data_IF_987011605952
#
_entry.id   IF_987011605952
#
_cell.length_a   1.000
_cell.length_b   1.000
_cell.length_c   1.000
_cell.angle_alpha   90.00
_cell.angle_beta   90.00
_cell.angle_gamma   90.00
#
_symmetry.space_group_name_H-M   'P 1'
#
loop_
_entity.id
_entity.type
_entity.pdbx_description
1 polymer ?
#
# COMPACT_ATOMS: atom_id res chain seq x y z
N UNK A 1 -3.21 11.58 -18.59
CA UNK A 1 -2.62 11.28 -17.84
C UNK A 1 -3.78 10.13 -16.67
N UNK A 2 -3.12 8.77 -16.67
CA UNK A 2 -4.00 7.84 -16.15
C UNK A 2 -4.26 8.37 -14.79
N UNK A 3 -5.11 8.61 -14.37
CA UNK A 3 -5.55 8.85 -12.94
C UNK A 3 -6.10 7.34 -12.41
N UNK A 4 -5.70 6.89 -11.42
CA UNK A 4 -5.81 5.84 -10.50
C UNK A 4 -7.00 5.69 -9.84
N UNK A 5 -8.10 5.08 -10.57
CA UNK A 5 -9.35 5.26 -9.73
C UNK A 5 -9.21 4.66 -8.76
N UNK A 6 -9.43 4.83 -7.20
CA UNK A 6 -9.48 4.08 -5.98
C UNK A 6 -10.75 5.06 -5.33
N UNK A 7 -11.69 4.60 -5.62
CA UNK A 7 -13.03 4.86 -5.26
C UNK A 7 -13.68 3.78 -4.96
N UNK A 8 -13.37 2.15 -5.14
CA UNK A 8 -14.32 1.53 -4.07
C UNK A 8 -13.66 0.27 -3.39
N UNK A 9 -14.14 0.12 -1.84
CA UNK A 9 -13.39 0.09 -1.31
C UNK A 9 -13.71 -1.52 -1.54
N UNK A 10 -14.82 -1.80 -1.82
CA UNK A 10 -15.18 -3.32 -2.12
C UNK A 10 -14.44 -3.91 -3.18
N UNK A 11 -14.24 -3.11 -4.36
CA UNK A 11 -13.07 -3.41 -5.75
C UNK A 11 -11.57 -3.34 -5.11
N UNK A 12 -11.51 -2.57 -4.20
CA UNK A 12 -9.88 -2.55 -3.56
C UNK A 12 -9.69 -3.87 -2.57
N UNK A 13 -10.96 -4.31 -1.63
CA UNK A 13 -10.58 -5.42 -1.12
C UNK A 13 -10.38 -7.07 -1.95
N UNK A 14 -11.12 -6.62 -2.98
CA UNK A 14 -10.79 -8.14 -3.40
C UNK A 14 -9.46 -7.97 -4.45
N UNK A 15 -9.02 -7.14 -5.21
CA UNK A 15 -7.75 -6.77 -5.20
C UNK A 15 -6.75 -6.93 -4.94
N UNK A 16 -6.27 -5.79 -4.09
CA UNK A 16 -4.80 -5.59 -3.36
C UNK A 16 -5.27 -5.68 -1.61
N UNK A 17 -6.58 -5.13 -1.00
CA UNK A 17 -7.10 -5.07 -0.10
C UNK A 17 -6.80 -6.94 0.64
N UNK A 18 -7.01 -7.79 0.52
CA UNK A 18 -6.74 -9.05 0.98
C UNK A 18 -5.41 -8.88 1.26
N UNK A 19 -4.41 -8.70 0.79
CA UNK A 19 -2.88 -8.77 0.81
C UNK A 19 -2.74 -7.61 1.94
N UNK A 20 -3.29 -6.71 1.83
CA UNK A 20 -3.45 -5.08 2.53
C UNK A 20 -2.60 -5.73 4.00
N UNK A 21 -4.13 -6.51 4.60
CA UNK A 21 -4.18 -7.01 5.81
C UNK A 21 -2.68 -7.68 6.20
N UNK A 22 -2.54 -8.62 5.55
CA UNK A 22 -1.52 -9.50 6.07
C UNK A 22 -0.17 -8.77 6.14
N UNK A 23 0.00 -8.13 5.63
CA UNK A 23 1.51 -7.14 5.21
C UNK A 23 1.12 -5.99 6.24
N UNK A 24 0.33 -5.76 6.73
CA UNK A 24 -0.12 -4.73 8.02
C UNK A 24 0.35 -5.49 9.44
N UNK A 25 0.41 -6.68 9.77
CA UNK A 25 0.58 -7.33 10.66
C UNK A 25 2.22 -7.76 10.19
N UNK A 26 2.31 -8.06 9.25
CA UNK A 26 4.30 -8.01 9.20
C UNK A 26 4.85 -6.89 9.09
N UNK A 27 4.43 -5.56 9.42
CA UNK A 27 4.81 -4.51 9.48
C UNK A 27 4.68 -3.94 10.93
N UNK A 28 3.71 -4.53 11.43
CA UNK A 28 3.72 -4.18 13.08
C UNK A 28 4.88 -4.79 13.58
N UNK A 29 4.98 -6.47 13.38
CA UNK A 29 5.70 -7.23 14.04
C UNK A 29 7.72 -6.64 13.62
N UNK A 30 7.54 -6.04 12.28
CA UNK A 30 9.17 -5.24 11.82
C UNK A 30 9.17 -3.96 12.89
N UNK A 31 8.63 -3.22 12.69
CA UNK A 31 8.21 -2.00 13.70
C UNK A 31 8.49 -2.17 14.89
N UNK A 32 8.71 -3.70 15.47
CA UNK A 32 8.53 -3.80 17.04
C UNK A 32 7.53 -3.02 17.97
N UNK A 33 6.84 -2.55 17.63
CA UNK A 33 5.69 -2.19 18.38
C UNK A 33 4.56 -3.01 18.99
N UNK A 34 4.56 -4.11 18.83
CA UNK A 34 3.33 -4.83 19.57
C UNK A 34 3.19 -4.56 21.14
N UNK A 35 2.12 -4.20 21.53
CA UNK A 35 1.75 -3.90 23.19
C UNK A 35 2.62 -2.63 23.71
N UNK A 36 3.00 -1.30 23.08
CA UNK A 36 3.81 0.09 23.18
C UNK A 36 3.15 0.29 23.83
N UNK A 37 1.44 0.61 23.52
CA UNK A 37 0.30 1.25 24.44
C UNK A 37 1.04 2.67 23.61
N UNK A 38 0.78 3.24 22.62
CA UNK A 38 1.54 4.57 22.31
C UNK A 38 0.09 5.68 22.20
N UNK A 39 0.06 6.26 23.40
CA UNK A 39 -0.90 7.30 23.67
C UNK A 39 -1.70 8.02 22.78
N UNK A 40 -0.88 8.57 21.85
CA UNK A 40 -1.37 9.33 20.36
C UNK A 40 -0.94 8.70 19.32
N UNK A 41 -1.50 7.97 18.14
CA UNK A 41 -1.33 7.41 16.68
C UNK A 41 -1.84 8.11 15.93
N UNK A 42 -1.49 8.16 14.54
CA UNK A 42 -2.05 8.02 13.35
C UNK A 42 -1.28 7.29 12.14
N UNK A 43 -2.57 6.76 11.70
CA UNK A 43 -2.20 6.26 10.19
C UNK A 43 -2.72 7.41 9.11
N UNK A 44 -1.67 7.62 8.04
CA UNK A 44 -2.03 8.65 7.21
C UNK A 44 -2.50 7.83 6.52
N UNK A 45 -3.65 8.09 5.37
CA UNK A 45 -3.90 7.32 4.53
C UNK A 45 -4.48 6.05 4.78
N UNK A 46 -5.00 6.27 5.62
CA UNK A 46 -5.62 4.48 6.26
C UNK A 46 -6.71 3.94 5.27
N UNK A 47 -7.28 4.64 3.96
CA UNK A 47 -7.98 3.77 3.04
C UNK A 47 -9.13 3.07 3.68
N UNK A 48 -9.32 1.64 3.39
CA UNK A 48 -10.39 0.58 4.12
C UNK A 48 -9.82 0.02 5.61
N UNK A 49 -8.70 0.13 6.22
CA UNK A 49 -8.16 0.48 7.38
C UNK A 49 -7.77 -0.75 7.97
N UNK A 50 -6.99 -1.57 7.26
CA UNK A 50 -6.09 -2.73 7.25
C UNK A 50 -5.19 -2.24 7.98
N UNK A 51 -4.16 -0.81 8.20
CA UNK A 51 -3.31 -0.83 8.97
C UNK A 51 -3.75 0.02 10.09
N UNK A 52 -5.03 0.04 10.14
CA UNK A 52 -5.38 0.54 11.49
C UNK A 52 -6.30 -0.33 12.65
N UNK A 53 -6.95 -1.32 11.79
CA UNK A 53 -7.11 -2.40 12.42
C UNK A 53 -6.15 -3.08 13.44
N UNK A 54 -4.63 -3.50 12.32
CA UNK A 54 -3.90 -4.18 13.11
C UNK A 54 -3.15 -3.47 14.53
N UNK A 55 -2.57 -1.89 13.94
CA UNK A 55 -2.50 -1.22 15.31
C UNK A 55 -3.66 -1.48 16.59
N UNK A 56 -5.06 -1.43 16.55
CA UNK A 56 -5.92 -1.70 17.54
C UNK A 56 -5.75 -3.27 18.08
N UNK A 57 -5.17 -4.00 17.20
CA UNK A 57 -5.65 -5.65 17.11
C UNK A 57 -4.05 -6.00 18.44
N UNK A 58 -3.21 -5.46 17.68
CA UNK A 58 -2.00 -5.68 18.23
C UNK A 58 -1.32 -4.45 19.74
N UNK A 59 -2.28 -3.68 20.10
CA UNK A 59 -2.30 -3.29 21.43
C UNK A 59 -1.19 -1.93 21.15
N UNK A 60 -1.11 -1.38 19.97
CA UNK A 60 -0.31 -0.71 19.47
C UNK A 60 -0.48 0.60 20.39
N UNK A 61 -1.49 0.99 19.87
CA UNK A 61 -1.85 2.65 20.74
C UNK A 61 -3.33 2.58 21.50
N UNK A 62 -3.36 3.36 22.22
CA UNK A 62 -4.76 4.21 23.09
C UNK A 62 -6.02 4.74 22.64
N UNK A 63 -4.81 5.51 21.61
CA UNK A 63 -5.75 6.74 20.90
C UNK A 63 -4.99 6.47 19.52
N UNK A 64 -6.08 6.22 18.19
CA UNK A 64 -5.99 6.65 16.98
C UNK A 64 -6.30 7.74 15.82
N UNK A 65 -5.92 8.32 15.24
CA UNK A 65 -6.19 9.24 14.28
C UNK A 65 -6.52 8.38 13.22
N UNK A 66 -7.08 8.10 12.37
CA UNK A 66 -7.43 7.29 11.04
C UNK A 66 -7.53 8.61 10.04
N UNK A 67 -6.39 9.14 9.40
CA UNK A 67 -6.51 10.30 8.62
C UNK A 67 -6.72 9.40 6.92
N UNK A 68 -7.60 10.40 5.79
CA UNK A 68 -7.95 10.09 4.81
C UNK A 68 -8.35 10.79 3.83
N UNK A 69 -8.24 11.22 2.49
CA UNK A 69 -8.96 12.10 1.75
C UNK A 69 -10.47 11.64 0.92
N UNK A 70 -10.26 10.40 0.95
CA UNK A 70 -11.73 9.73 0.53
C UNK A 70 -12.72 9.14 2.06
N UNK A 71 -13.45 10.56 1.53
CA UNK A 71 -14.71 10.44 2.66
C UNK A 71 -15.18 8.74 2.74
N UNK A 72 -15.50 8.26 1.19
CA UNK A 72 -16.05 7.11 1.40
C UNK A 72 -15.38 5.91 1.87
N UNK A 73 -13.95 5.68 1.70
CA UNK A 73 -13.31 5.03 2.40
C UNK A 73 -13.28 5.46 4.18
N UNK A 74 -13.08 6.28 4.72
CA UNK A 74 -13.57 6.65 6.22
C UNK A 74 -14.78 6.33 6.56
N UNK A 75 -15.78 6.02 5.61
CA UNK A 75 -17.42 6.01 5.82
C UNK A 75 -17.15 4.37 5.85
N UNK A 76 -16.21 3.72 5.01
CA UNK A 76 -16.36 2.41 4.94
C UNK A 76 -15.36 1.83 6.40
N UNK A 77 -14.08 2.42 6.69
CA UNK A 77 -13.71 2.05 7.47
C UNK A 77 -14.53 2.02 9.47
N UNK A 78 -15.26 3.12 9.18
CA UNK A 78 -16.29 3.89 10.55
C UNK A 78 -16.77 3.00 10.81
N UNK A 79 -17.35 1.91 10.02
CA UNK A 79 -18.50 0.63 9.91
C UNK A 79 -17.88 -0.30 10.71
N UNK A 80 -16.36 -0.84 10.74
CA UNK A 80 -15.28 -1.80 10.75
C UNK A 80 -14.79 -1.66 11.92
N UNK A 81 -14.10 -0.15 12.51
CA UNK A 81 -13.71 -0.16 13.83
C UNK A 81 -14.38 1.06 14.77
N UNK A 82 -15.27 0.13 15.42
CA UNK A 82 -15.88 0.81 16.82
C UNK A 82 -15.30 0.87 17.85
N UNK A 83 -14.15 1.48 18.16
CA UNK A 83 -13.60 1.92 18.80
C UNK A 83 -13.59 3.52 19.58
N UNK A 84 -14.17 3.62 20.76
CA UNK A 84 -14.05 5.05 21.49
C UNK A 84 -12.84 5.55 21.62
N UNK A 85 -11.65 5.51 20.92
CA UNK A 85 -10.14 6.23 21.26
C UNK A 85 -9.65 6.39 19.75
N UNK A 86 -10.63 6.00 18.41
CA UNK A 86 -10.70 6.18 17.10
C UNK A 86 -11.13 7.77 16.70
N UNK A 87 -10.37 8.22 16.16
CA UNK A 87 -11.33 9.56 15.21
C UNK A 87 -10.53 9.21 13.93
N UNK A 88 -11.84 9.90 13.12
CA UNK A 88 -11.45 9.86 11.76
C UNK A 88 -11.42 11.00 11.06
N UNK A 89 -10.42 11.53 10.15
CA UNK A 89 -10.62 12.87 10.08
C UNK A 89 -9.73 13.00 8.24
N UNK A 90 -10.89 13.52 7.37
CA UNK A 90 -10.83 13.51 6.22
C UNK A 90 -9.79 15.17 5.68
N UNK A 91 -8.31 14.99 5.07
CA UNK A 91 -7.70 15.47 4.95
C UNK A 91 -6.61 15.16 3.64
N UNK A 92 -5.58 15.77 3.65
CA UNK A 92 -4.66 15.74 2.38
C UNK A 92 -3.41 15.38 3.74
N UNK A 93 -2.83 14.07 3.27
CA UNK A 93 -1.50 13.48 3.58
C UNK A 93 -0.10 14.23 3.44
N UNK A 94 0.04 15.11 2.44
CA UNK A 94 0.40 16.02 2.07
C UNK A 94 0.96 17.43 3.05
N UNK A 95 -0.31 17.79 3.50
CA UNK A 95 -0.61 18.97 4.41
C UNK A 95 -1.53 18.93 4.91
N UNK A 96 -1.51 18.85 6.28
CA UNK A 96 -2.79 18.35 6.97
C UNK A 96 -2.75 19.45 8.23
N UNK A 97 -4.29 19.64 8.21
CA UNK A 97 -4.41 20.82 9.50
C UNK A 97 -4.20 20.33 10.71
N UNK A 98 -3.43 19.43 11.34
CA UNK A 98 -3.35 18.95 12.37
C UNK A 98 -2.21 19.20 12.73
N UNK A 99 -2.15 19.05 14.56
CA UNK A 99 -0.85 20.00 14.85
C UNK A 99 0.06 18.92 15.28
N UNK A 100 1.59 20.49 14.95
CA UNK A 100 3.00 19.76 14.78
C UNK A 100 3.18 19.19 16.22
N UNK A 101 3.59 17.93 16.29
CA UNK A 101 4.27 16.91 17.11
C UNK A 101 3.29 16.16 18.39
N UNK A 102 2.43 15.93 17.65
CA UNK A 102 0.82 15.68 18.30
C UNK A 102 0.95 14.04 18.50
N UNK A 103 1.54 13.47 17.84
CA UNK A 103 1.58 12.01 17.64
C UNK A 103 2.99 11.38 17.88
N UNK A 104 3.14 9.85 18.68
CA UNK A 104 4.28 9.58 19.54
C UNK A 104 4.39 8.48 18.25
N UNK A 105 3.39 7.82 17.50
CA UNK A 105 3.62 7.22 16.52
C UNK A 105 2.84 7.71 14.93
N UNK A 106 3.74 8.18 13.84
CA UNK A 106 3.12 8.32 12.72
C UNK A 106 3.69 7.37 11.38
N UNK A 107 2.36 6.28 11.30
CA UNK A 107 2.58 5.72 10.12
C UNK A 107 1.60 5.73 8.92
N UNK A 108 1.76 5.02 7.76
CA UNK A 108 1.08 5.34 6.28
C UNK A 108 1.52 3.45 5.62
N UNK A 109 0.38 2.84 5.24
CA UNK A 109 0.51 1.74 4.40
C UNK A 109 -0.37 2.13 3.29
N UNK A 110 1.01 1.85 2.17
CA UNK A 110 0.40 1.70 0.31
C UNK A 110 0.25 2.60 0.14
N UNK A 111 0.70 4.00 0.40
CA UNK A 111 0.50 4.94 -0.10
C UNK A 111 1.02 6.29 -0.08
N UNK A 112 1.97 6.15 0.17
CA UNK A 112 3.08 7.14 -0.44
C UNK A 112 3.57 7.51 -1.81
N UNK A 113 3.16 6.36 -2.63
CA UNK A 113 3.46 6.18 -4.24
C UNK A 113 2.46 6.69 -4.71
N UNK A 114 1.23 6.88 -4.15
CA UNK A 114 0.02 7.27 -4.99
C UNK A 114 -0.27 8.87 -4.93
N UNK A 115 0.37 9.87 -3.94
CA UNK A 115 0.40 11.25 -3.96
C UNK A 115 1.54 12.08 -5.13
N UNK A 116 1.08 13.28 -5.29
CA UNK A 116 1.23 14.42 -6.08
C UNK A 116 2.91 14.11 -5.47
N UNK A 117 3.21 14.43 -4.54
CA UNK A 117 4.11 14.95 -3.96
C UNK A 117 4.48 14.07 -2.64
N UNK A 118 5.43 12.30 -2.93
CA UNK A 118 5.76 11.87 -1.65
C UNK A 118 6.59 12.54 -0.59
N UNK A 119 7.55 13.30 -1.17
CA UNK A 119 8.80 14.26 -0.15
C UNK A 119 7.85 15.37 1.03
N UNK A 120 6.70 15.66 0.25
CA UNK A 120 5.67 16.38 1.15
C UNK A 120 5.21 15.93 2.14
N UNK A 121 4.46 14.48 1.58
CA UNK A 121 4.17 13.50 2.68
C UNK A 121 5.53 13.01 3.41
N UNK A 122 6.20 12.66 3.61
CA UNK A 122 7.32 12.45 4.35
C UNK A 122 7.43 13.01 4.83
N UNK A 123 7.62 14.36 4.48
CA UNK A 123 7.99 15.71 5.58
C UNK A 123 6.90 16.18 6.56
N UNK A 124 5.56 15.86 6.16
CA UNK A 124 4.55 16.40 7.07
C UNK A 124 4.34 15.02 8.28
N UNK A 125 4.80 13.70 7.60
CA UNK A 125 4.69 12.60 8.67
C UNK A 125 5.82 12.77 10.27
N UNK A 126 6.70 13.88 9.50
CA UNK A 126 7.70 14.06 10.37
C UNK A 126 7.49 15.39 10.91
N UNK A 127 6.78 16.51 10.56
CA UNK A 127 6.12 17.52 11.52
C UNK A 127 4.75 16.87 11.96
N UNK A 128 4.03 15.41 11.92
CA UNK A 128 3.53 15.24 12.92
C UNK A 128 3.47 14.33 14.35
N UNK A 129 5.07 13.80 13.49
CA UNK A 129 5.50 12.74 14.81
C UNK A 129 6.31 14.19 15.74
N UNK A 130 5.57 13.20 17.41
CA UNK A 130 6.72 14.43 18.56
C UNK A 130 8.35 13.89 18.72
N UNK A 131 8.87 14.90 19.03
CA UNK A 131 10.51 14.80 19.01
C UNK A 131 10.58 13.44 19.86
N UNK A 132 11.88 12.34 19.50
CA UNK A 132 11.49 10.96 19.55
C UNK A 132 10.62 9.75 19.20
N UNK A 133 9.36 10.67 18.39
CA UNK A 133 8.31 9.60 17.77
C UNK A 133 9.08 9.01 16.89
N UNK A 134 7.98 7.34 16.91
CA UNK A 134 8.38 6.99 16.11
C UNK A 134 7.49 7.04 14.72
N UNK A 135 8.63 7.15 13.42
CA UNK A 135 7.94 7.08 12.15
C UNK A 135 8.03 5.65 11.40
N UNK A 136 7.24 5.07 10.70
CA UNK A 136 7.42 4.16 10.14
C UNK A 136 5.96 4.29 8.41
N UNK A 137 6.39 3.87 7.64
CA UNK A 137 5.90 3.16 6.69
C UNK A 137 5.95 2.03 5.79
N UNK A 138 5.43 1.57 4.97
CA UNK A 138 5.64 0.41 3.81
C UNK A 138 4.90 0.82 2.91
N UNK A 139 5.28 -0.12 1.73
CA UNK A 139 5.25 0.41 0.40
C UNK A 139 5.19 -0.98 -0.54
N UNK A 140 4.47 -1.75 -1.42
CA UNK A 140 4.93 -2.35 -2.41
C UNK A 140 6.11 -2.16 -3.48
N UNK A 141 6.36 -3.66 -3.24
CA UNK A 141 7.94 -3.22 -4.42
C UNK A 141 7.54 -3.83 -5.79
N UNK A 142 6.82 -2.72 -6.39
CA UNK A 142 6.37 -2.98 -7.86
C UNK A 142 7.25 -2.82 -9.00
N UNK A 143 8.51 -2.93 -8.47
CA UNK A 143 9.64 -3.28 -9.54
C UNK A 143 10.26 -4.52 -9.91
N UNK A 144 9.62 -5.37 -8.51
CA UNK A 144 10.72 -6.32 -8.56
C UNK A 144 9.25 -7.86 -7.71
N UNK A 145 9.39 -7.34 -6.51
CA UNK A 145 8.93 -8.19 -5.30
C UNK A 145 7.47 -8.66 -5.13
N UNK A 146 6.95 -7.84 -5.77
CA UNK A 146 5.95 -7.65 -5.42
C UNK A 146 5.18 -8.44 -6.61
N UNK A 147 5.06 -9.72 -6.88
CA UNK A 147 4.79 -11.44 -7.93
C UNK A 147 3.59 -10.91 -8.42
N UNK A 148 2.53 -11.42 -7.58
CA UNK A 148 1.07 -10.97 -8.26
C UNK A 148 0.94 -9.68 -8.93
N UNK A 149 1.82 -8.48 -9.42
CA UNK A 149 1.73 -7.68 -10.03
C UNK A 149 2.82 -7.47 -11.16
N UNK A 150 4.05 -7.97 -10.80
CA UNK A 150 4.72 -7.96 -11.52
C UNK A 150 4.85 -8.71 -12.60
N UNK A 151 4.42 -9.53 -12.26
CA UNK A 151 3.90 -11.10 -13.50
C UNK A 151 2.98 -10.14 -14.26
N UNK A 152 2.15 -9.94 -13.92
CA UNK A 152 1.41 -8.84 -14.96
C UNK A 152 1.84 -8.01 -15.68
N UNK A 153 2.82 -7.25 -14.98
CA UNK A 153 3.65 -6.49 -16.42
C UNK A 153 4.86 -7.28 -17.40
N UNK A 154 5.29 -8.15 -16.68
CA UNK A 154 6.19 -9.11 -17.45
C UNK A 154 5.26 -9.65 -18.69
N UNK A 155 4.50 -10.44 -18.22
CA UNK A 155 3.04 -10.69 -19.62
C UNK A 155 2.68 -9.89 -20.44
N UNK A 156 2.40 -8.34 -19.93
CA UNK A 156 2.02 -7.66 -21.00
C UNK A 156 3.40 -6.93 -21.66
N UNK A 157 4.52 -6.33 -21.16
CA UNK A 157 5.86 -6.46 -21.29
C UNK A 157 6.08 -7.63 -22.93
N UNK A 158 6.04 -8.57 -22.78
CA UNK A 158 6.35 -10.19 -23.75
C UNK A 158 5.61 -9.89 -24.54
N UNK A 159 4.39 -9.50 -24.10
CA UNK A 159 3.12 -9.19 -25.70
C UNK A 159 3.38 -8.17 -26.30
N UNK A 160 4.18 -6.93 -25.63
CA UNK A 160 4.16 -5.62 -25.82
C UNK A 160 3.22 -5.41 -26.52
N UNK A 161 2.93 -5.03 -24.95
CA UNK A 161 1.33 -4.31 -25.20
C UNK A 161 1.27 -3.31 -25.13
N UNK A 162 0.47 -1.92 -26.17
CA UNK A 162 0.26 -1.02 -25.95
C UNK A 162 0.32 0.09 -25.04
N UNK A 163 1.06 0.96 -24.51
CA UNK A 163 1.36 1.40 -23.32
C UNK A 163 1.83 1.58 -22.49
N UNK A 164 2.51 -0.13 -22.31
CA UNK A 164 2.67 -0.81 -21.38
C UNK A 164 3.56 0.00 -20.68
N UNK A 165 4.82 0.74 -20.82
CA UNK A 165 5.91 1.56 -20.68
C UNK A 165 5.58 2.50 -19.24
N UNK A 166 4.49 3.50 -19.64
CA UNK A 166 3.31 4.16 -19.05
C UNK A 166 2.38 4.19 -18.14
N UNK A 167 2.01 2.64 -18.03
CA UNK A 167 1.09 2.25 -16.72
C UNK A 167 1.52 1.75 -15.99
N UNK A 168 3.17 1.02 -16.17
CA UNK A 168 3.64 -0.07 -15.68
C UNK A 168 4.45 0.50 -14.33
N UNK A 169 3.49 0.06 -13.00
CA UNK A 169 3.89 0.63 -11.46
C UNK A 169 5.20 0.46 -11.22
N UNK A 170 6.20 -0.59 -11.62
CA UNK A 170 7.36 -0.16 -11.15
C UNK A 170 8.01 0.55 -12.27
N UNK A 171 7.67 1.17 -12.99
CA UNK A 171 8.92 2.20 -13.98
C UNK A 171 7.73 3.81 -13.14
N UNK A 172 6.47 3.38 -13.14
CA UNK A 172 5.99 4.98 -13.10
C UNK A 172 6.54 5.44 -11.69
N UNK A 173 6.69 4.76 -10.22
CA UNK A 173 6.63 4.44 -9.12
C UNK A 173 8.28 4.24 -8.46
N UNK A 174 9.02 5.10 -8.84
CA UNK A 174 10.40 5.27 -8.67
C UNK A 174 10.49 5.10 -6.74
N UNK A 175 9.99 5.77 -6.29
CA UNK A 175 10.10 5.41 -4.51
C UNK A 175 9.88 3.66 -4.19
N UNK A 176 9.47 3.46 -4.89
CA UNK A 176 8.61 2.12 -4.81
C UNK A 176 10.15 1.07 -4.66
N UNK A 177 11.23 1.62 -5.08
CA UNK A 177 12.45 1.00 -4.62
C UNK A 177 13.33 1.25 -3.58
N UNK A 178 13.71 0.13 -2.98
CA UNK A 178 14.59 0.45 -1.91
C UNK A 178 15.45 1.20 -1.50
N UNK A 179 16.45 1.46 -2.45
CA UNK A 179 17.44 2.76 -2.00
C UNK A 179 16.63 4.18 -2.30
N UNK A 180 15.71 4.55 -3.54
CA UNK A 180 15.37 5.69 -3.37
C UNK A 180 13.85 5.62 -2.16
N UNK A 181 13.49 5.08 -1.61
CA UNK A 181 12.47 5.09 -0.38
C UNK A 181 13.56 5.50 0.93
N UNK A 182 14.53 5.21 0.64
CA UNK A 182 15.55 5.05 1.72
C UNK A 182 16.38 6.37 1.48
N UNK A 183 16.40 6.86 0.53
CA UNK A 183 17.21 8.51 -0.04
C UNK A 183 16.16 9.37 0.46
N UNK A 184 14.67 9.24 0.39
CA UNK A 184 13.54 9.92 0.30
C UNK A 184 13.21 10.38 1.89
N UNK A 185 13.30 9.38 2.64
CA UNK A 185 13.35 9.60 4.15
C UNK A 185 14.49 10.06 4.63
N UNK A 186 15.86 9.89 4.33
CA UNK A 186 16.67 10.64 4.74
C UNK A 186 16.55 12.17 4.37
N UNK A 187 16.08 12.65 3.33
CA UNK A 187 15.36 14.03 2.77
C UNK A 187 14.65 14.86 3.60
N UNK A 188 13.62 13.97 3.67
CA UNK A 188 12.63 14.12 4.26
C UNK A 188 13.06 14.77 6.09
N UNK A 189 14.45 14.02 6.23
CA UNK A 189 14.91 14.32 7.67
C UNK A 189 14.11 13.49 9.01
N UNK A 190 13.93 12.45 8.51
CA UNK A 190 13.93 11.34 9.55
C UNK A 190 14.50 10.35 10.24
N UNK A 191 15.45 10.27 11.31
CA UNK A 191 16.23 10.42 12.15
C UNK A 191 16.57 8.53 12.24
N UNK A 192 17.82 8.57 11.64
CA UNK A 192 18.13 6.41 12.16
C UNK A 192 17.09 6.05 11.29
N UNK A 193 17.17 6.15 9.93
CA UNK A 193 16.05 5.38 8.85
C UNK A 193 16.49 4.25 8.69
N UNK A 194 16.09 3.12 9.09
CA UNK A 194 16.06 1.65 8.57
C UNK A 194 14.84 1.25 7.34
N UNK A 195 15.42 0.04 6.30
CA UNK A 195 14.55 0.28 5.28
C UNK A 195 14.50 -1.79 5.28
N UNK A 196 13.88 -2.32 5.39
CA UNK A 196 13.48 -4.18 5.40
C UNK A 196 12.49 -4.45 4.35
N UNK A 197 12.80 -5.92 3.77
CA UNK A 197 11.72 -6.18 3.38
C UNK A 197 11.13 -6.99 4.07
N UNK A 198 9.55 -6.89 3.83
CA UNK A 198 8.80 -7.30 4.24
C UNK A 198 8.02 -8.55 3.59
N UNK A 199 7.75 -9.98 3.58
CA UNK A 199 7.09 -10.89 2.73
C UNK A 199 5.72 -11.21 3.22
N UNK A 200 4.76 -11.60 2.52
CA UNK A 200 3.77 -12.34 2.58
C UNK A 200 3.08 -13.52 1.13
N UNK A 201 2.84 -14.76 1.43
CA UNK A 201 1.91 -15.47 0.70
C UNK A 201 0.92 -14.90 0.29
N UNK A 202 0.94 -14.61 -1.28
CA UNK A 202 -0.65 -14.11 -1.91
C UNK A 202 -1.18 -15.67 -2.50
N UNK A 203 -2.26 -16.47 -1.83
CA UNK A 203 -2.76 -17.58 -2.26
C UNK A 203 -3.60 -17.07 -2.88
N UNK A 204 -3.74 -18.16 -3.84
CA UNK A 204 -4.76 -17.76 -5.12
C UNK A 204 -5.59 -19.79 -5.64
N UNK A 205 -7.14 -19.54 -5.26
CA UNK A 205 -7.74 -20.69 -5.68
C UNK A 205 -7.62 -21.60 -7.35
N UNK A 206 -7.31 -20.69 -7.83
CA UNK A 206 -6.89 -21.20 -9.20
C UNK A 206 -6.34 -19.78 -10.07
N UNK A 207 -6.09 -19.56 -11.35
CA UNK A 207 -5.93 -18.68 -12.15
C UNK A 207 -6.91 -17.60 -12.29
N UNK A 208 -8.00 -18.13 -12.25
CA UNK A 208 -9.64 -17.09 -12.85
C UNK A 208 -9.38 -16.55 -11.22
N UNK A 209 -9.11 -16.93 -10.12
CA UNK A 209 -9.18 -16.05 -8.63
C UNK A 209 -8.24 -14.81 -8.73
N UNK A 210 -7.29 -15.45 -9.68
CA UNK A 210 -5.78 -14.16 -9.67
C UNK A 210 -6.34 -13.34 -10.85
N UNK A 211 -6.64 -13.66 -11.82
CA UNK A 211 -7.12 -12.99 -13.25
C UNK A 211 -8.61 -12.03 -13.21
N UNK A 212 -9.78 -12.37 -13.02
CA UNK A 212 -11.03 -12.00 -12.94
C UNK A 212 -10.80 -10.32 -12.12
N UNK A 213 -9.94 -10.25 -10.95
CA UNK A 213 -10.08 -8.63 -9.96
C UNK A 213 -8.74 -7.73 -11.17
N UNK A 214 -7.98 -8.29 -12.17
CA UNK A 214 -7.52 -7.07 -13.39
C UNK A 214 -8.38 -6.88 -14.21
N UNK A 215 -9.94 -7.42 -14.13
CA UNK A 215 -11.34 -6.68 -15.07
C UNK A 215 -12.08 -5.70 -14.35
N UNK A 216 -11.41 -5.44 -12.95
CA UNK A 216 -12.17 -4.48 -12.11
C UNK A 216 -12.03 -3.09 -12.60
N UNK A 217 -11.31 -2.50 -13.56
CA UNK A 217 -10.33 -1.19 -14.05
C UNK A 217 -10.44 -0.27 -12.65
N UNK A 218 -10.13 -0.55 -11.46
CA UNK A 218 -9.44 0.21 -10.31
C UNK A 218 -8.03 -0.27 -10.03
N UNK A 219 -7.68 0.85 -9.85
CA UNK A 219 -5.70 0.38 -10.09
C UNK A 219 -5.08 0.37 -11.17
N UNK A 220 -3.59 1.11 -11.09
CA UNK A 220 -2.73 0.83 -12.12
C UNK A 220 -2.98 -0.36 -13.14
N UNK A 221 -2.77 -1.69 -12.89
CA UNK A 221 -2.98 -2.97 -13.74
C UNK A 221 -4.48 -3.25 -14.28
N UNK A 222 -5.51 -3.12 -13.13
CA UNK A 222 -6.74 -3.11 -14.05
C UNK A 222 -6.72 -2.19 -14.60
N UNK A 223 -7.03 -0.83 -14.25
CA UNK A 223 -6.74 0.04 -15.23
C UNK A 223 -6.54 -0.39 -17.11
N UNK A 224 -5.15 -0.49 -16.90
CA UNK A 224 -4.43 -1.07 -18.29
C UNK A 224 -4.97 -2.64 -18.99
N UNK A 225 -5.53 -3.20 -17.94
CA UNK A 225 -6.15 -4.64 -18.57
C UNK A 225 -7.43 -4.21 -19.06
N UNK A 226 -8.79 -3.00 -18.96
CA UNK A 226 -9.42 -2.84 -19.45
C UNK A 226 -9.11 -1.91 -20.89
N UNK A 227 -7.87 -1.06 -20.88
CA UNK A 227 -7.98 -0.21 -21.68
C UNK A 227 -7.47 -0.89 -22.92
N UNK A 228 -7.21 -2.71 -23.49
CA UNK A 228 -6.77 -2.92 -23.96
C UNK A 228 -7.52 -3.82 -24.67
N UNK A 229 -7.66 -3.94 -25.80
CA UNK A 229 -8.42 -4.92 -27.49
C UNK A 229 -8.38 -6.13 -26.57
N UNK A 230 -9.57 -6.73 -26.77
CA UNK A 230 -10.13 -7.63 -26.32
C UNK A 230 -9.35 -9.03 -26.54
N UNK A 231 -8.43 -9.17 -27.53
CA UNK A 231 -7.40 -9.95 -28.65
C UNK A 231 -6.21 -9.70 -27.71
N UNK A 232 -5.71 -8.80 -27.73
CA UNK A 232 -4.49 -7.77 -26.57
C UNK A 232 -4.73 -8.84 -25.29
N UNK A 233 -5.57 -8.39 -24.94
CA UNK A 233 -6.43 -8.91 -23.28
C UNK A 233 -5.89 -10.18 -23.16
N UNK A 234 -6.62 -10.77 -24.10
CA UNK A 234 -6.77 -12.38 -24.13
C UNK A 234 -4.88 -12.78 -24.16
N UNK A 235 -4.33 -11.78 -25.12
CA UNK A 235 -2.82 -12.61 -25.29
C UNK A 235 -2.12 -12.34 -23.69
N UNK A 236 -2.31 -11.22 -23.23
CA UNK A 236 -1.57 -11.10 -21.73
C UNK A 236 -2.19 -12.08 -20.68
N UNK A 237 -3.64 -12.02 -21.01
CA UNK A 237 -3.86 -13.32 -20.08
C UNK A 237 -3.18 -14.56 -20.36
N UNK A 238 -3.29 -15.33 -21.28
CA UNK A 238 -2.60 -16.25 -21.77
C UNK A 238 -1.07 -16.52 -20.96
N UNK A 239 -0.26 -15.03 -21.60
CA UNK A 239 1.02 -15.46 -21.27
C UNK A 239 1.08 -14.99 -19.74
N UNK A 240 0.42 -14.41 -19.08
CA UNK A 240 0.31 -14.61 -17.34
C UNK A 240 0.42 -15.87 -17.12
N UNK A 241 -0.95 -15.99 -17.10
CA UNK A 241 -1.08 -17.68 -17.03
C UNK A 241 -0.25 -18.99 -17.19
N UNK A 242 1.07 -18.91 -18.10
CA UNK A 242 2.04 -20.00 -18.34
C UNK A 242 3.00 -19.31 -17.77
N UNK A 243 3.21 -18.21 -16.77
CA UNK A 243 3.92 -17.23 -16.07
C UNK A 243 3.63 -17.63 -14.29
N UNK A 244 2.63 -18.00 -14.11
CA UNK A 244 2.26 -18.03 -12.71
C UNK A 244 2.22 -19.67 -12.64
N UNK A 245 1.55 -20.48 -13.19
CA UNK A 245 1.29 -21.86 -13.01
C UNK A 245 0.88 -22.70 -14.61
N UNK A 246 1.48 -24.22 -13.87
CA UNK A 246 1.26 -25.17 -15.55
C UNK A 246 -0.25 -25.78 -15.05
N UNK A 247 -0.75 -25.21 -14.02
CA UNK A 247 -2.08 -25.84 -13.61
C UNK A 247 -2.79 -24.76 -13.67
N UNK A 248 -3.79 -24.51 -14.25
CA UNK A 248 -4.92 -23.29 -14.34
C UNK A 248 -5.63 -23.20 -13.35
N UNK A 249 -6.35 -24.73 -12.98
CA UNK A 249 -7.21 -24.96 -12.00
C UNK A 249 -6.59 -25.49 -10.72
N UNK A 250 -5.73 -25.26 -10.44
CA UNK A 250 -5.24 -25.92 -8.95
C UNK A 250 -4.79 -24.89 -8.48
N UNK A 251 -4.70 -24.79 -6.98
CA UNK A 251 -3.96 -23.51 -6.42
C UNK A 251 -2.38 -23.43 -6.37
N UNK A 252 -2.40 -22.10 -6.56
CA UNK A 252 -0.84 -21.53 -6.20
C UNK A 252 -0.54 -20.37 -5.57
N UNK A 253 0.76 -20.12 -5.40
CA UNK A 253 1.10 -19.21 -4.02
C UNK A 253 2.00 -18.18 -5.38
N UNK A 254 2.21 -16.87 -4.73
CA UNK A 254 3.10 -15.84 -5.20
C UNK A 254 3.31 -15.03 -4.13
N UNK A 255 4.50 -14.61 -3.95
CA UNK A 255 5.52 -14.18 -3.02
C UNK A 255 4.97 -12.50 -3.49
N UNK A 256 4.40 -11.75 -2.64
CA UNK A 256 4.00 -10.62 -2.57
C UNK A 256 5.00 -9.93 -1.06
N UNK A 257 5.78 -8.77 -1.92
CA UNK A 257 7.09 -7.95 -0.80
C UNK A 257 6.91 -6.63 -0.82
N UNK A 258 6.89 -6.52 -0.08
CA UNK A 258 6.63 -4.81 0.65
C UNK A 258 8.11 -4.17 1.05
N UNK A 259 8.65 -2.92 0.76
CA UNK A 259 9.63 -2.15 1.13
C UNK A 259 8.90 -1.41 2.63
N UNK A 260 9.22 -1.85 3.70
CA UNK A 260 9.50 -0.69 5.36
C UNK A 260 10.27 -0.24 5.76
N UNK A 261 9.67 0.92 5.92
CA UNK A 261 10.76 1.80 6.47
C UNK A 261 10.32 2.28 7.65
N UNK A 262 11.11 2.35 8.86
CA UNK A 262 11.02 3.23 10.04
C UNK A 262 12.14 3.95 10.67
N UNK A 263 11.48 5.03 10.87
CA UNK A 263 12.63 6.29 11.75
C UNK A 263 12.20 6.81 12.76
N UNK A 264 12.90 7.85 13.44
CA UNK A 264 12.49 8.41 14.68
C UNK A 264 12.78 10.54 14.04
N UNK A 265 11.38 10.67 14.88
CA UNK A 265 11.24 12.12 14.26
C UNK A 265 12.28 12.96 15.23
N UNK A 266 12.89 14.63 14.70
CA UNK A 266 14.00 14.64 15.41
C UNK A 266 13.46 15.64 16.65
#
# INVERSE_FOLDING_TARGET
>A
MCTDLWTDGVLYENYTGRWSRLIADKFIDWLEVKHAHFNSCIDMGCGTGALSEALLANGVCTSLTCLDRSPDYLSFVKQRILSSGVEFVTDDVQNTSLATGAYSLVVSGLVVNFVDSPEKMLREMRRLGRSGGVLGLYIWDFADGMEPIRKFWDAAHKCKAPGVNEFDAGIRFPICQRDNLLQSVIEAGWLKPKVAPIEIDARFKNFNDYWIPFLSGQGTGPAFAVSLTDEMREEVRKTLMSLVTDSPDEPFTLRARAWAVKGIAP
#
